data_IF_196456031413
#
_entry.id   IF_196456031413
#
_cell.length_a   1.000
_cell.length_b   1.000
_cell.length_c   1.000
_cell.angle_alpha   90.00
_cell.angle_beta   90.00
_cell.angle_gamma   90.00
#
_symmetry.space_group_name_H-M   'P 1'
#
loop_
_entity.id
_entity.type
_entity.pdbx_description
1 polymer ?
#
# COMPACT_ATOMS: atom_id res chain seq x y z
N UNK A 1 -24.32 -65.14 -76.65
CA UNK A 1 -24.21 -64.45 -75.71
C UNK A 1 -23.23 -64.14 -74.82
N UNK A 2 -23.09 -63.07 -74.55
CA UNK A 2 -21.95 -62.25 -73.30
C UNK A 2 -19.94 -62.64 -73.86
N UNK A 3 -19.10 -61.74 -74.74
CA UNK A 3 -19.63 -60.23 -74.51
C UNK A 3 -18.25 -60.41 -74.05
N UNK A 4 -17.27 -58.85 -74.96
CA UNK A 4 -16.25 -58.16 -73.75
C UNK A 4 -15.55 -57.23 -74.78
N UNK A 5 -15.83 -56.31 -75.41
CA UNK A 5 -14.93 -55.47 -76.50
C UNK A 5 -13.51 -54.96 -75.53
N UNK A 6 -12.68 -54.71 -76.24
CA UNK A 6 -11.53 -53.32 -75.32
C UNK A 6 -10.75 -53.23 -76.84
N UNK A 7 -11.26 -52.06 -77.44
CA UNK A 7 -10.59 -50.99 -78.74
C UNK A 7 -8.98 -51.02 -77.93
N UNK A 8 -8.24 -50.94 -78.55
CA UNK A 8 -6.67 -50.49 -78.75
C UNK A 8 -6.55 -49.36 -78.80
N UNK A 9 -6.32 -48.33 -78.74
CA UNK A 9 -5.77 -47.04 -78.80
C UNK A 9 -4.40 -47.07 -80.07
N UNK A 10 -4.44 -46.04 -80.90
CA UNK A 10 -2.86 -45.41 -81.19
C UNK A 10 -3.49 -43.88 -81.70
N UNK A 11 -2.14 -43.58 -81.90
CA UNK A 11 -1.32 -42.04 -80.86
C UNK A 11 -1.80 -41.06 -82.17
N UNK A 12 -1.10 -40.01 -81.02
CA UNK A 12 -1.13 -38.26 -81.30
C UNK A 12 -2.14 -37.36 -81.22
N UNK A 13 -1.79 -35.75 -80.78
CA UNK A 13 -0.51 -35.57 -80.86
C UNK A 13 -0.27 -34.43 -79.56
N UNK A 14 1.03 -33.40 -80.08
CA UNK A 14 1.26 -32.19 -79.38
C UNK A 14 1.57 -31.52 -78.11
N UNK A 15 2.63 -31.48 -77.65
CA UNK A 15 3.69 -30.90 -76.74
C UNK A 15 3.09 -29.78 -76.90
N UNK A 16 2.17 -28.68 -76.08
CA UNK A 16 2.07 -27.41 -75.69
C UNK A 16 3.01 -27.19 -74.80
N UNK A 17 3.95 -26.68 -74.79
CA UNK A 17 4.95 -26.52 -74.02
C UNK A 17 4.30 -25.23 -73.13
N UNK A 18 3.11 -25.18 -71.88
CA UNK A 18 2.85 -24.15 -70.75
C UNK A 18 4.44 -23.64 -70.37
N UNK A 19 4.34 -22.15 -70.73
CA UNK A 19 5.71 -21.66 -69.83
C UNK A 19 5.41 -21.75 -68.46
N UNK A 20 6.81 -22.35 -67.79
CA UNK A 20 7.46 -22.62 -66.61
C UNK A 20 7.05 -21.24 -65.60
N UNK A 21 6.24 -21.17 -64.88
CA UNK A 21 6.27 -20.30 -63.67
C UNK A 21 7.45 -20.41 -63.47
N UNK A 22 8.09 -19.21 -63.44
CA UNK A 22 9.62 -18.91 -62.45
C UNK A 22 8.89 -19.10 -60.96
N UNK A 23 9.68 -19.83 -60.34
CA UNK A 23 9.71 -19.58 -58.81
C UNK A 23 10.88 -18.31 -58.69
N UNK A 24 9.48 -17.58 -57.80
CA UNK A 24 10.61 -15.99 -57.31
C UNK A 24 11.53 -17.10 -56.38
N UNK A 25 12.46 -15.92 -56.51
CA UNK A 25 13.86 -15.71 -55.55
C UNK A 25 12.86 -15.69 -54.07
N UNK A 26 12.96 -15.99 -52.78
CA UNK A 26 12.75 -16.07 -51.48
C UNK A 26 13.64 -14.15 -51.31
N UNK A 27 12.53 -13.29 -51.12
CA UNK A 27 12.66 -12.37 -50.74
C UNK A 27 13.70 -11.79 -49.31
N UNK A 28 14.98 -10.37 -49.47
CA UNK A 28 15.92 -10.84 -48.09
C UNK A 28 14.73 -10.29 -47.58
N UNK A 29 15.68 -9.47 -46.11
CA UNK A 29 14.79 -9.27 -45.15
C UNK A 29 14.60 -7.68 -45.44
N UNK A 30 15.66 -6.88 -45.84
CA UNK A 30 15.54 -5.26 -46.13
C UNK A 30 14.64 -5.18 -47.41
N UNK A 31 13.81 -6.46 -48.19
CA UNK A 31 13.22 -6.34 -49.19
C UNK A 31 11.85 -5.96 -48.96
N UNK A 32 11.61 -6.89 -47.70
CA UNK A 32 10.27 -7.17 -46.99
C UNK A 32 10.17 -5.58 -46.50
N UNK A 33 11.01 -5.30 -45.43
CA UNK A 33 10.85 -4.33 -44.50
C UNK A 33 10.70 -2.72 -45.38
N UNK A 34 11.43 -2.68 -46.50
CA UNK A 34 11.31 -1.92 -48.05
C UNK A 34 10.14 -1.68 -48.51
N UNK A 35 9.12 -2.75 -48.60
CA UNK A 35 8.17 -2.95 -49.21
C UNK A 35 7.08 -3.02 -48.50
N UNK A 36 6.95 -3.56 -47.18
CA UNK A 36 6.15 -2.68 -46.43
C UNK A 36 5.57 -1.73 -46.20
N UNK A 37 6.84 -0.79 -45.74
CA UNK A 37 6.40 0.65 -45.71
C UNK A 37 6.44 1.15 -46.63
N UNK A 38 6.45 0.83 -48.14
CA UNK A 38 6.74 1.74 -49.47
C UNK A 38 5.58 2.77 -49.74
N UNK A 39 5.76 3.66 -49.84
CA UNK A 39 4.85 5.01 -50.58
C UNK A 39 3.76 4.51 -51.98
N UNK A 40 2.55 4.03 -51.84
CA UNK A 40 1.79 3.50 -52.76
C UNK A 40 0.58 4.41 -52.75
N UNK A 41 0.13 4.58 -53.71
CA UNK A 41 -0.97 5.48 -53.74
C UNK A 41 -2.39 4.61 -54.80
N UNK A 42 -3.22 5.36 -54.28
CA UNK A 42 -4.82 4.57 -54.58
C UNK A 42 -5.10 5.27 -55.95
N UNK A 43 -6.41 5.03 -56.21
CA UNK A 43 -6.79 5.01 -57.91
C UNK A 43 -7.32 6.70 -57.56
N UNK A 44 -7.52 7.23 -56.16
CA UNK A 44 -8.17 8.64 -55.95
C UNK A 44 -6.67 9.04 -55.67
N UNK A 45 -5.42 8.95 -55.84
CA UNK A 45 -4.21 9.74 -55.34
C UNK A 45 -4.08 9.88 -53.56
N UNK A 46 -4.87 9.01 -53.07
CA UNK A 46 -4.73 8.99 -51.94
C UNK A 46 -3.53 8.12 -50.82
N UNK A 47 -2.48 8.43 -50.28
CA UNK A 47 -1.34 7.51 -49.65
C UNK A 47 -2.29 6.03 -48.97
N UNK A 48 -1.83 4.85 -50.03
CA UNK A 48 -2.03 3.51 -49.16
C UNK A 48 -1.34 3.53 -47.28
N UNK A 49 -2.33 3.07 -46.66
CA UNK A 49 -1.47 2.79 -45.74
C UNK A 49 -0.32 1.18 -45.91
N UNK A 50 0.94 1.22 -44.59
CA UNK A 50 1.87 0.30 -44.86
C UNK A 50 1.11 -1.11 -44.74
N UNK A 51 1.42 -2.22 -45.01
CA UNK A 51 1.07 -3.60 -45.46
C UNK A 51 1.76 -4.57 -45.29
N UNK A 52 1.70 -5.58 -44.54
CA UNK A 52 2.67 -6.95 -44.52
C UNK A 52 2.01 -8.02 -44.42
N UNK A 53 2.62 -8.98 -45.25
CA UNK A 53 1.66 -10.02 -45.66
C UNK A 53 1.94 -11.23 -44.40
N UNK A 54 1.49 -12.04 -44.41
CA UNK A 54 1.52 -13.39 -43.52
C UNK A 54 2.69 -14.24 -43.91
N UNK A 55 2.39 -14.07 -45.24
CA UNK A 55 3.99 -14.56 -46.11
C UNK A 55 5.11 -14.26 -45.24
N UNK A 56 5.31 -12.80 -45.68
CA UNK A 56 6.48 -11.65 -45.48
C UNK A 56 6.75 -12.15 -43.53
N UNK A 57 6.06 -11.68 -43.13
CA UNK A 57 6.18 -12.64 -41.67
C UNK A 57 6.48 -13.40 -41.10
N UNK A 58 5.90 -14.50 -41.66
CA UNK A 58 6.32 -16.06 -41.73
C UNK A 58 8.26 -16.22 -42.29
N UNK A 59 8.75 -15.35 -43.52
CA UNK A 59 9.36 -15.36 -44.30
C UNK A 59 10.16 -15.04 -42.97
N UNK A 60 10.25 -13.74 -42.41
CA UNK A 60 11.38 -12.97 -41.20
C UNK A 60 11.39 -13.70 -40.31
N UNK A 61 10.42 -14.71 -39.71
CA UNK A 61 10.57 -15.78 -38.41
C UNK A 61 11.67 -16.56 -39.01
N UNK A 62 11.64 -17.50 -40.49
CA UNK A 62 12.06 -18.14 -40.19
C UNK A 62 13.74 -18.19 -41.25
N UNK A 63 13.61 -16.81 -41.57
CA UNK A 63 15.05 -16.30 -42.30
C UNK A 63 16.58 -17.14 -42.04
N UNK A 64 17.11 -17.26 -42.72
CA UNK A 64 18.05 -18.37 -41.90
C UNK A 64 19.63 -17.70 -42.30
N UNK A 65 19.36 -16.64 -43.56
CA UNK A 65 21.07 -15.86 -43.68
C UNK A 65 21.37 -15.09 -42.76
N UNK A 66 22.45 -14.57 -42.38
CA UNK A 66 23.17 -13.64 -41.40
C UNK A 66 22.78 -12.19 -41.74
N UNK A 67 21.67 -11.62 -41.14
CA UNK A 67 21.57 -10.22 -42.13
C UNK A 67 21.85 -9.44 -40.68
N UNK A 68 22.86 -8.13 -41.75
CA UNK A 68 23.35 -6.85 -40.82
C UNK A 68 22.19 -5.96 -41.37
N UNK A 69 21.34 -4.96 -40.21
CA UNK A 69 20.08 -3.88 -40.90
C UNK A 69 21.02 -2.58 -40.57
N UNK A 70 21.65 -2.26 -41.76
CA UNK A 70 22.33 -1.24 -41.89
C UNK A 70 21.24 0.36 -41.05
N UNK A 71 21.84 1.33 -40.34
CA UNK A 71 21.43 2.39 -40.11
C UNK A 71 20.44 3.34 -40.84
N UNK A 72 21.41 2.93 -42.31
CA UNK A 72 20.69 4.19 -43.82
C UNK A 72 18.92 3.27 -43.68
N UNK A 73 19.37 2.33 -43.45
CA UNK A 73 17.85 1.47 -44.25
C UNK A 73 16.84 2.04 -43.17
N UNK A 74 16.92 2.18 -42.09
CA UNK A 74 16.21 2.91 -41.00
C UNK A 74 15.80 3.96 -41.10
N UNK A 75 16.61 5.19 -41.85
CA UNK A 75 16.43 6.29 -42.00
C UNK A 75 16.03 6.38 -43.25
N UNK A 76 16.29 5.81 -44.47
CA UNK A 76 15.64 5.15 -45.71
C UNK A 76 13.95 5.00 -45.34
N UNK A 77 13.81 4.46 -44.48
CA UNK A 77 12.21 3.77 -44.44
C UNK A 77 11.52 4.71 -43.82
N UNK A 78 12.11 5.66 -42.45
CA UNK A 78 11.41 6.64 -41.81
C UNK A 78 10.63 7.72 -42.20
N UNK A 79 10.99 8.39 -43.36
CA UNK A 79 10.21 9.32 -44.40
C UNK A 79 9.06 8.38 -44.88
N UNK A 80 9.00 7.20 -45.37
CA UNK A 80 8.02 6.81 -45.87
C UNK A 80 6.98 6.00 -44.76
N UNK A 81 7.67 5.38 -43.41
CA UNK A 81 6.81 5.09 -42.65
C UNK A 81 5.90 6.21 -42.06
N UNK A 82 6.60 7.14 -41.99
CA UNK A 82 5.78 8.53 -40.92
C UNK A 82 4.67 8.48 -41.69
N UNK A 83 4.27 8.45 -42.99
CA UNK A 83 3.28 8.91 -43.90
C UNK A 83 2.43 7.05 -44.25
N UNK A 84 2.78 6.04 -44.01
CA UNK A 84 2.32 5.28 -44.52
C UNK A 84 1.74 4.65 -43.56
N UNK A 85 2.34 4.29 -41.88
CA UNK A 85 2.27 3.50 -40.83
C UNK A 85 2.52 4.53 -39.51
N UNK A 86 1.73 5.71 -39.36
CA UNK A 86 1.50 6.75 -37.92
C UNK A 86 1.57 5.99 -36.54
N UNK A 87 0.38 4.80 -37.12
CA UNK A 87 0.20 4.58 -35.73
C UNK A 87 0.94 3.32 -35.56
N UNK A 88 1.76 3.16 -36.43
CA UNK A 88 2.80 1.91 -35.96
C UNK A 88 2.70 0.53 -35.94
N UNK A 89 1.59 -0.01 -36.36
CA UNK A 89 0.40 -0.97 -36.56
C UNK A 89 1.40 -1.70 -37.37
N UNK A 90 2.00 -1.40 -38.43
CA UNK A 90 3.00 -2.75 -39.27
C UNK A 90 3.97 -2.79 -38.38
N UNK A 91 4.71 -1.67 -38.25
CA UNK A 91 5.85 -1.77 -36.99
C UNK A 91 5.40 -2.87 -36.23
N UNK A 92 4.39 -2.97 -35.07
CA UNK A 92 3.96 -3.59 -34.20
C UNK A 92 4.00 -5.20 -34.96
N UNK A 93 3.48 -5.50 -35.66
CA UNK A 93 3.76 -6.63 -36.60
C UNK A 93 5.07 -7.41 -36.62
N UNK A 94 5.64 -6.36 -37.19
CA UNK A 94 7.28 -6.83 -37.57
C UNK A 94 8.02 -7.13 -36.56
N UNK A 95 7.55 -5.63 -35.14
CA UNK A 95 8.37 -6.52 -34.03
C UNK A 95 7.85 -7.83 -33.30
N UNK A 96 6.77 -8.16 -32.93
CA UNK A 96 6.32 -9.34 -32.57
C UNK A 96 6.90 -10.30 -33.72
N UNK A 97 6.92 -10.40 -34.88
CA UNK A 97 7.64 -11.83 -35.72
C UNK A 97 9.21 -11.83 -35.39
N UNK A 98 9.96 -10.46 -35.07
CA UNK A 98 11.44 -10.04 -34.52
C UNK A 98 11.41 -11.09 -33.16
N UNK A 99 10.43 -10.93 -32.72
CA UNK A 99 10.14 -11.94 -31.22
C UNK A 99 10.54 -13.74 -31.53
N UNK A 100 9.51 -13.56 -32.12
CA UNK A 100 9.21 -14.73 -32.61
C UNK A 100 10.41 -15.46 -33.46
N UNK A 101 11.62 -14.70 -33.83
CA UNK A 101 12.24 -15.14 -34.39
C UNK A 101 13.24 -16.29 -33.38
N UNK A 102 13.97 -17.58 -34.25
CA UNK A 102 14.45 -18.35 -33.28
C UNK A 102 16.21 -18.23 -33.56
N UNK A 103 16.55 -17.24 -34.05
CA UNK A 103 18.07 -17.04 -34.38
C UNK A 103 18.12 -15.90 -33.80
N UNK A 104 18.56 -16.18 -32.13
CA UNK A 104 18.99 -14.80 -31.64
C UNK A 104 19.63 -13.41 -31.96
N UNK A 105 20.84 -13.71 -33.13
CA UNK A 105 21.56 -12.57 -33.81
C UNK A 105 20.04 -11.80 -34.63
N UNK A 106 19.48 -12.62 -35.77
CA UNK A 106 18.26 -11.88 -36.34
C UNK A 106 17.24 -11.14 -35.51
N UNK A 107 16.95 -11.85 -34.51
CA UNK A 107 15.97 -11.14 -33.33
C UNK A 107 16.70 -10.25 -32.80
N UNK A 108 18.03 -10.31 -32.59
CA UNK A 108 18.47 -8.94 -31.96
C UNK A 108 18.52 -7.24 -32.88
N UNK A 109 18.72 -7.86 -34.33
CA UNK A 109 19.11 -6.95 -35.49
C UNK A 109 17.57 -6.52 -35.95
N UNK A 110 16.86 -7.08 -36.04
CA UNK A 110 15.64 -6.67 -36.34
C UNK A 110 14.42 -5.97 -34.96
N UNK A 111 14.93 -6.55 -33.78
CA UNK A 111 14.56 -5.69 -32.68
C UNK A 111 14.88 -4.27 -32.84
N UNK A 112 16.42 -3.87 -33.00
CA UNK A 112 17.06 -2.57 -32.61
C UNK A 112 16.50 -1.84 -34.09
N UNK A 113 16.50 -2.73 -34.81
CA UNK A 113 15.92 -2.50 -36.70
C UNK A 113 14.28 -1.35 -35.89
N UNK A 114 13.25 -1.99 -35.31
CA UNK A 114 11.96 -1.74 -34.84
C UNK A 114 12.17 -0.59 -33.62
N UNK A 115 12.70 -0.10 -32.93
CA UNK A 115 12.89 0.26 -31.56
C UNK A 115 13.67 1.67 -32.16
N UNK A 116 14.83 1.63 -33.50
CA UNK A 116 14.76 2.78 -33.87
C UNK A 116 13.82 3.12 -34.34
N UNK A 117 13.30 3.19 -35.63
CA UNK A 117 11.75 2.83 -36.66
C UNK A 117 10.99 3.70 -35.34
N UNK A 118 10.56 3.06 -34.55
CA UNK A 118 9.90 3.47 -33.83
C UNK A 118 10.45 4.78 -32.78
N UNK A 119 11.32 5.24 -32.56
CA UNK A 119 12.43 6.23 -31.91
C UNK A 119 12.29 7.53 -32.81
N UNK A 120 12.20 7.27 -34.13
CA UNK A 120 12.06 8.06 -35.14
C UNK A 120 10.70 8.64 -35.38
N UNK A 121 9.54 8.07 -35.01
CA UNK A 121 8.39 8.17 -34.96
C UNK A 121 7.73 8.54 -34.48
N UNK A 122 8.04 8.10 -33.15
CA UNK A 122 7.20 8.65 -32.21
C UNK A 122 7.62 10.44 -31.71
N UNK A 123 6.10 10.48 -30.22
CA UNK A 123 5.67 11.94 -30.91
C UNK A 123 6.80 13.37 -29.80
N UNK A 124 7.87 11.91 -28.74
CA UNK A 124 9.39 13.30 -29.11
C UNK A 124 10.68 13.03 -29.86
N UNK A 125 10.36 12.87 -31.20
CA UNK A 125 11.47 12.56 -31.58
C UNK A 125 12.54 13.42 -32.17
N UNK A 126 11.74 14.97 -31.76
CA UNK A 126 12.91 16.19 -31.43
C UNK A 126 14.24 16.08 -30.73
N UNK A 127 13.89 15.31 -29.96
CA UNK A 127 14.86 14.81 -28.76
C UNK A 127 16.23 13.47 -29.65
N UNK A 128 15.86 13.53 -30.85
CA UNK A 128 16.94 12.24 -31.94
C UNK A 128 17.65 11.32 -31.03
N UNK A 129 17.02 11.17 -30.29
CA UNK A 129 16.83 9.69 -29.61
C UNK A 129 17.00 8.16 -30.66
N UNK A 130 18.01 7.40 -30.68
CA UNK A 130 17.80 6.11 -31.30
C UNK A 130 17.36 5.06 -30.61
N UNK A 131 17.25 4.85 -29.33
CA UNK A 131 16.26 3.88 -28.63
C UNK A 131 15.64 5.17 -27.65
N UNK A 132 14.22 4.84 -28.09
CA UNK A 132 13.16 5.89 -26.98
C UNK A 132 13.00 5.28 -25.31
N UNK A 133 13.18 3.60 -25.68
CA UNK A 133 13.28 2.98 -24.61
C UNK A 133 14.24 2.55 -23.45
N UNK A 134 15.54 2.85 -24.01
CA UNK A 134 16.58 2.87 -23.20
C UNK A 134 16.30 4.25 -22.54
N UNK A 135 16.26 5.46 -23.42
CA UNK A 135 16.10 6.71 -22.79
C UNK A 135 15.18 6.78 -21.63
N UNK A 136 14.07 6.29 -21.63
CA UNK A 136 12.81 5.86 -20.93
C UNK A 136 13.65 5.34 -19.57
N UNK A 137 13.84 4.13 -19.30
CA UNK A 137 14.38 3.33 -18.05
C UNK A 137 15.45 3.58 -17.93
N UNK A 138 16.56 4.64 -18.34
CA UNK A 138 17.47 5.29 -17.95
C UNK A 138 16.98 6.32 -16.89
N UNK A 139 16.09 6.99 -17.22
CA UNK A 139 15.35 7.73 -16.72
C UNK A 139 14.82 7.78 -15.07
N UNK A 140 14.52 5.89 -14.69
CA UNK A 140 13.72 5.04 -13.39
C UNK A 140 14.69 4.98 -12.82
N UNK A 141 16.43 5.30 -12.89
CA UNK A 141 17.07 5.03 -12.01
C UNK A 141 17.19 3.88 -11.45
N UNK A 142 16.14 2.97 -11.89
CA UNK A 142 16.35 1.26 -11.06
C UNK A 142 15.66 2.05 -9.64
N UNK A 143 14.13 3.00 -9.50
CA UNK A 143 13.94 3.16 -8.56
C UNK A 143 12.55 2.33 -8.65
N UNK A 144 12.00 1.98 -9.62
CA UNK A 144 10.72 0.82 -10.15
C UNK A 144 11.05 -0.37 -9.43
N UNK A 145 10.25 -1.39 -8.54
CA UNK A 145 10.96 -2.65 -9.11
C UNK A 145 10.00 -3.23 -10.28
N UNK A 146 8.86 -2.67 -11.01
CA UNK A 146 8.61 -3.23 -12.32
C UNK A 146 8.57 -2.17 -13.24
N UNK A 147 9.82 -3.03 -14.28
CA UNK A 147 10.02 -1.94 -15.94
C UNK A 147 8.57 -1.49 -16.77
N UNK A 148 8.06 -2.71 -16.43
CA UNK A 148 6.71 -2.57 -17.57
C UNK A 148 5.70 -1.58 -16.75
N UNK A 149 5.46 -1.44 -15.59
CA UNK A 149 4.96 -0.63 -15.18
C UNK A 149 5.32 0.66 -15.30
N UNK A 150 6.79 0.65 -14.93
CA UNK A 150 7.12 2.18 -14.98
C UNK A 150 7.52 2.75 -16.89
N UNK A 151 7.61 1.89 -17.45
CA UNK A 151 7.83 2.41 -19.23
C UNK A 151 5.96 2.75 -19.30
N UNK A 152 5.14 1.88 -18.94
CA UNK A 152 3.65 2.41 -19.48
C UNK A 152 3.48 3.70 -18.82
N UNK A 153 3.54 3.85 -17.42
CA UNK A 153 2.92 5.31 -17.18
C UNK A 153 4.02 6.33 -18.25
N UNK A 154 5.21 6.40 -18.04
CA UNK A 154 5.91 6.93 -18.72
C UNK A 154 5.21 7.52 -20.35
N UNK A 155 5.46 6.87 -21.06
CA UNK A 155 5.00 6.34 -22.55
C UNK A 155 3.10 6.68 -22.31
N UNK A 156 2.25 6.61 -21.54
CA UNK A 156 0.82 7.09 -21.31
C UNK A 156 0.96 8.54 -20.74
N UNK A 157 1.69 8.84 -19.76
CA UNK A 157 1.77 10.16 -19.72
C UNK A 157 1.73 11.54 -20.99
N UNK A 158 3.27 10.98 -21.58
CA UNK A 158 3.57 11.86 -22.47
C UNK A 158 2.40 11.88 -23.85
N UNK A 159 1.55 10.86 -24.02
CA UNK A 159 0.63 10.10 -24.99
C UNK A 159 -0.85 10.98 -24.56
N UNK A 160 -1.20 11.08 -23.21
CA UNK A 160 -1.90 12.13 -22.27
C UNK A 160 -1.83 13.27 -22.65
N UNK A 161 -0.51 13.93 -22.49
CA UNK A 161 -0.22 15.56 -22.27
C UNK A 161 -0.65 15.91 -23.85
N UNK A 162 -0.05 14.97 -25.11
CA UNK A 162 -0.20 15.35 -26.53
C UNK A 162 -1.47 15.16 -26.55
N UNK A 163 -2.30 14.02 -26.61
CA UNK A 163 -3.97 14.12 -26.48
C UNK A 163 -4.93 15.04 -26.10
N UNK A 164 -4.46 15.88 -25.09
CA UNK A 164 -5.29 16.98 -24.20
C UNK A 164 -4.71 18.21 -25.00
N UNK A 165 -3.44 18.09 -25.66
CA UNK A 165 -2.81 19.43 -26.39
C UNK A 165 -3.68 19.57 -27.62
N UNK A 166 -4.15 18.12 -28.25
CA UNK A 166 -4.66 18.22 -29.55
C UNK A 166 -6.39 18.26 -29.34
N UNK A 167 -7.04 18.25 -28.10
CA UNK A 167 -8.06 18.32 -27.84
C UNK A 167 -7.91 20.16 -27.48
N UNK A 168 -7.34 20.83 -27.12
CA UNK A 168 -7.88 22.08 -26.50
C UNK A 168 -7.46 23.03 -28.29
N UNK A 169 -6.90 22.53 -28.82
CA UNK A 169 -6.18 23.43 -30.06
C UNK A 169 -7.38 22.83 -31.03
N UNK A 170 -8.51 21.67 -30.76
CA UNK A 170 -9.35 21.34 -31.54
C UNK A 170 -11.09 22.34 -31.40
N UNK A 171 -10.83 22.92 -30.08
CA UNK A 171 -12.08 23.54 -29.17
C UNK A 171 -12.06 25.21 -29.47
N UNK A 172 -10.59 25.20 -29.91
CA UNK A 172 -10.04 27.06 -29.55
C UNK A 172 -10.04 27.39 -31.17
N UNK A 173 -9.94 26.64 -32.23
CA UNK A 173 -10.12 27.30 -33.86
C UNK A 173 -10.87 28.49 -34.02
N UNK A 174 -10.66 29.57 -33.87
CA UNK A 174 -11.36 30.77 -34.73
C UNK A 174 -11.65 30.71 -36.22
N UNK A 175 -13.06 31.26 -36.46
CA UNK A 175 -12.46 31.83 -38.02
C UNK A 175 -12.09 32.17 -38.81
N UNK A 176 -11.95 32.04 -39.79
CA UNK A 176 -10.89 32.15 -40.75
C UNK A 176 -10.35 33.19 -40.96
N UNK A 177 -8.91 33.61 -40.43
CA UNK A 177 -8.43 35.26 -40.60
C UNK A 177 -7.27 35.14 -41.13
N UNK A 178 -7.28 35.51 -42.61
CA UNK A 178 -6.00 35.54 -43.23
C UNK A 178 -4.92 36.00 -42.81
N UNK A 179 -3.89 34.89 -42.55
CA UNK A 179 -2.40 35.12 -42.35
C UNK A 179 -1.56 34.26 -43.22
N UNK A 180 -0.96 35.04 -44.06
CA UNK A 180 0.47 34.22 -44.90
C UNK A 180 1.30 34.03 -43.59
N UNK A 181 1.32 32.75 -43.34
CA UNK A 181 2.49 32.49 -42.56
C UNK A 181 2.80 31.23 -43.17
N UNK A 182 4.44 31.01 -43.39
CA UNK A 182 4.97 30.17 -44.31
C UNK A 182 4.69 28.61 -43.74
N UNK A 183 4.20 27.84 -44.61
CA UNK A 183 3.56 26.44 -44.51
C UNK A 183 4.98 26.05 -43.87
N UNK A 184 4.95 25.54 -42.95
CA UNK A 184 6.14 24.79 -42.27
C UNK A 184 5.47 23.33 -42.55
N UNK A 185 5.83 22.62 -43.93
CA UNK A 185 5.27 21.37 -43.87
C UNK A 185 5.04 20.71 -42.53
N UNK A 186 3.51 20.30 -42.05
CA UNK A 186 2.96 19.51 -41.24
C UNK A 186 3.19 18.65 -41.58
N UNK A 187 4.31 17.55 -40.47
CA UNK A 187 4.61 16.40 -41.15
C UNK A 187 2.78 15.70 -40.61
N UNK A 188 3.41 14.18 -41.40
CA UNK A 188 1.77 13.37 -41.12
C UNK A 188 1.52 13.17 -39.78
N UNK A 189 2.53 13.09 -38.72
CA UNK A 189 2.64 12.61 -37.25
C UNK A 189 2.08 13.92 -36.54
N UNK A 190 2.21 15.03 -37.09
CA UNK A 190 1.31 16.28 -35.89
C UNK A 190 0.09 17.03 -35.97
N UNK A 191 -0.69 15.70 -37.20
CA UNK A 191 -2.18 15.75 -37.77
C UNK A 191 -2.68 14.76 -36.98
N UNK A 192 -2.47 13.82 -36.04
CA UNK A 192 -3.06 12.78 -35.86
C UNK A 192 -4.15 13.01 -34.45
N UNK A 193 -5.52 12.27 -34.94
CA UNK A 193 -6.53 12.60 -34.13
C UNK A 193 -6.26 11.68 -32.73
N UNK A 194 -6.99 12.20 -31.63
CA UNK A 194 -7.17 11.77 -30.30
C UNK A 194 -7.24 9.87 -30.45
N UNK A 195 -8.14 9.46 -31.60
CA UNK A 195 -7.78 7.73 -31.66
C UNK A 195 -6.70 7.34 -31.92
N UNK A 196 -6.56 7.90 -33.16
CA UNK A 196 -4.84 7.36 -33.47
C UNK A 196 -3.65 7.86 -32.98
N UNK A 197 -4.09 8.48 -31.87
CA UNK A 197 -2.70 8.91 -31.20
C UNK A 197 -2.77 8.10 -29.85
N UNK A 198 -3.97 7.63 -29.51
CA UNK A 198 -4.19 6.12 -28.19
C UNK A 198 -3.75 4.88 -29.12
N UNK A 199 -4.21 4.44 -30.21
CA UNK A 199 -3.91 3.45 -31.14
C UNK A 199 -2.42 3.26 -30.97
N UNK A 200 -1.49 4.57 -31.36
CA UNK A 200 0.14 4.55 -31.76
C UNK A 200 0.56 4.12 -30.10
N UNK A 201 -0.25 5.26 -29.25
CA UNK A 201 0.66 5.03 -27.59
C UNK A 201 0.93 3.29 -27.14
N UNK A 202 -1.16 2.05 -27.66
CA UNK A 202 -0.61 0.88 -27.60
C UNK A 202 -0.06 0.40 -28.26
N UNK A 203 0.46 0.43 -29.54
CA UNK A 203 1.00 -0.27 -30.52
C UNK A 203 2.87 0.33 -29.88
N UNK A 204 3.23 1.25 -29.60
CA UNK A 204 4.64 1.51 -28.80
C UNK A 204 5.03 1.37 -27.31
N UNK A 205 3.68 0.86 -26.89
CA UNK A 205 3.73 -0.27 -25.58
C UNK A 205 3.86 -1.45 -25.47
N UNK A 206 3.44 -2.01 -26.90
CA UNK A 206 3.41 -3.52 -27.41
C UNK A 206 4.79 -3.58 -28.08
N UNK A 207 5.54 -2.68 -28.74
CA UNK A 207 7.40 -2.62 -28.51
C UNK A 207 7.89 -2.48 -27.79
N UNK A 208 7.87 -1.66 -26.79
CA UNK A 208 8.81 -1.45 -25.45
C UNK A 208 8.48 -2.89 -24.55
N UNK A 209 7.48 -3.54 -24.63
CA UNK A 209 7.28 -4.74 -23.85
C UNK A 209 7.89 -6.02 -24.10
N UNK A 210 7.66 -6.25 -25.57
CA UNK A 210 8.87 -6.88 -26.62
C UNK A 210 9.91 -6.84 -26.89
N UNK A 211 10.49 -4.92 -26.43
CA UNK A 211 12.02 -5.02 -26.18
C UNK A 211 12.50 -5.49 -25.09
N UNK A 212 11.84 -5.30 -23.79
CA UNK A 212 11.94 -4.94 -22.26
C UNK A 212 12.05 -6.85 -22.34
N UNK A 213 11.49 -7.25 -22.46
CA UNK A 213 11.74 -8.82 -22.87
C UNK A 213 12.53 -9.56 -23.46
N UNK A 214 12.68 -9.22 -24.55
CA UNK A 214 13.99 -9.48 -25.28
C UNK A 214 15.34 -9.16 -24.26
N UNK A 215 15.31 -8.27 -23.97
CA UNK A 215 16.32 -7.44 -23.17
C UNK A 215 16.65 -8.69 -21.59
N UNK A 216 15.50 -9.51 -21.32
CA UNK A 216 15.60 -9.96 -19.87
C UNK A 216 15.64 -8.95 -19.52
N UNK A 217 15.24 -8.18 -19.37
CA UNK A 217 14.62 -6.78 -18.39
C UNK A 217 13.42 -7.57 -17.54
N UNK A 218 12.46 -8.07 -18.51
CA UNK A 218 11.41 -8.69 -17.54
C UNK A 218 10.97 -10.17 -17.88
N UNK A 219 10.22 -10.50 -16.83
CA UNK A 219 9.86 -12.02 -16.98
C UNK A 219 8.77 -12.73 -17.67
N UNK A 220 8.37 -13.56 -18.22
CA UNK A 220 6.99 -13.24 -19.15
C UNK A 220 5.56 -13.86 -18.14
N UNK A 221 5.62 -13.95 -16.99
CA UNK A 221 4.66 -13.60 -16.10
C UNK A 221 4.46 -12.38 -15.74
N UNK A 222 4.74 -11.45 -15.76
CA UNK A 222 4.68 -10.15 -15.52
C UNK A 222 4.50 -9.17 -16.98
N UNK A 223 4.59 -9.59 -18.29
CA UNK A 223 4.17 -9.70 -19.13
C UNK A 223 2.74 -10.11 -19.67
N UNK A 224 2.58 -11.11 -19.11
CA UNK A 224 1.26 -11.87 -19.16
C UNK A 224 0.38 -10.94 -18.40
N UNK A 225 0.63 -10.73 -17.22
CA UNK A 225 -0.09 -9.50 -16.34
C UNK A 225 -0.37 -8.14 -17.38
N UNK A 226 1.11 -7.73 -17.86
CA UNK A 226 0.63 -6.40 -18.59
C UNK A 226 -0.33 -6.42 -19.84
N UNK A 227 -0.05 -7.19 -20.68
CA UNK A 227 -0.77 -7.41 -22.17
C UNK A 227 -1.91 -7.90 -21.28
N UNK A 228 -2.32 -8.13 -20.85
CA UNK A 228 -4.09 -8.55 -20.13
C UNK A 228 -4.91 -7.50 -19.63
N UNK A 229 -3.75 -6.68 -19.00
CA UNK A 229 -4.63 -5.46 -18.18
C UNK A 229 -4.55 -4.71 -20.27
N UNK A 230 -3.71 -4.50 -20.81
CA UNK A 230 -4.23 -3.74 -21.81
C UNK A 230 -5.61 -4.13 -22.75
N UNK A 231 -5.50 -5.48 -22.90
CA UNK A 231 -6.56 -5.88 -23.41
C UNK A 231 -8.36 -6.08 -22.43
N UNK A 232 -8.03 -6.01 -21.49
CA UNK A 232 -8.79 -5.54 -20.45
C UNK A 232 -9.25 -4.00 -21.17
N UNK A 233 -8.76 -2.79 -21.50
CA UNK A 233 -8.85 -1.46 -21.72
C UNK A 233 -9.09 -1.51 -23.00
N UNK A 234 -9.47 -2.46 -23.48
CA UNK A 234 -10.04 -2.55 -24.84
C UNK A 234 -11.17 -2.83 -25.28
N UNK A 235 -11.50 -3.91 -24.33
CA UNK A 235 -12.62 -4.52 -24.35
C UNK A 235 -14.38 -3.77 -23.94
N UNK A 236 -14.94 -3.72 -25.41
CA UNK A 236 -16.07 -3.39 -24.92
C UNK A 236 -16.68 -3.94 -23.66
N UNK A 237 -17.82 -3.23 -23.00
CA UNK A 237 -18.06 -3.75 -21.53
C UNK A 237 -19.71 -4.33 -21.76
N UNK A 238 -19.98 -5.10 -23.44
CA UNK A 238 -20.87 -5.63 -23.95
C UNK A 238 -20.17 -6.69 -24.13
N UNK A 239 -20.58 -7.53 -23.72
CA UNK A 239 -19.76 -9.17 -23.85
C UNK A 239 -20.69 -9.73 -24.80
N UNK A 240 -20.46 -10.55 -25.91
CA UNK A 240 -21.28 -11.51 -27.06
C UNK A 240 -20.88 -12.64 -26.89
N UNK A 241 -21.99 -13.58 -26.20
CA UNK A 241 -21.83 -14.55 -25.93
C UNK A 241 -21.76 -15.37 -27.32
N UNK A 242 -22.43 -15.03 -28.48
CA UNK A 242 -22.46 -15.79 -29.29
C UNK A 242 -21.07 -15.63 -30.39
N UNK A 243 -20.63 -14.66 -30.28
CA UNK A 243 -18.80 -13.90 -30.63
C UNK A 243 -18.11 -14.65 -30.23
N UNK A 244 -18.21 -14.76 -28.58
CA UNK A 244 -16.83 -15.57 -28.22
C UNK A 244 -17.19 -17.30 -28.49
N UNK A 245 -18.49 -17.97 -28.56
CA UNK A 245 -18.53 -19.37 -28.88
C UNK A 245 -18.18 -19.49 -30.61
N UNK A 246 -18.31 -18.33 -31.00
CA UNK A 246 -17.69 -19.22 -32.57
C UNK A 246 -16.39 -18.75 -32.31
N UNK A 247 -15.55 -17.71 -31.89
CA UNK A 247 -14.63 -17.98 -31.27
C UNK A 247 -14.00 -18.61 -31.34
N UNK A 248 -14.41 -19.53 -30.15
CA UNK A 248 -13.75 -20.47 -29.21
C UNK A 248 -13.99 -22.24 -30.37
N UNK A 249 -15.31 -21.96 -31.01
CA UNK A 249 -15.48 -22.70 -32.30
C UNK A 249 -14.52 -23.22 -33.03
N UNK A 250 -13.61 -21.88 -33.83
CA UNK A 250 -12.91 -21.75 -34.65
C UNK A 250 -11.20 -21.87 -34.28
N UNK A 251 -10.77 -21.44 -33.05
CA UNK A 251 -9.94 -21.95 -32.54
C UNK A 251 -9.51 -23.29 -32.36
N UNK A 252 -11.11 -24.34 -31.89
CA UNK A 252 -11.12 -25.95 -32.12
C UNK A 252 -10.31 -26.54 -33.15
N UNK A 253 -11.23 -25.78 -34.54
CA UNK A 253 -11.31 -26.38 -35.55
C UNK A 253 -9.68 -26.06 -35.62
N UNK A 254 -9.02 -24.90 -35.68
CA UNK A 254 -7.41 -24.80 -35.93
C UNK A 254 -6.51 -25.72 -35.16
N UNK A 255 -6.96 -25.90 -34.32
CA UNK A 255 -6.31 -27.18 -32.88
C UNK A 255 -5.25 -26.41 -32.30
N UNK A 256 -5.60 -24.96 -31.78
CA UNK A 256 -4.47 -23.83 -31.40
C UNK A 256 -4.59 -24.11 -29.81
N UNK A 257 -3.34 -24.97 -29.58
CA UNK A 257 -3.38 -25.33 -28.01
C UNK A 257 -3.14 -24.37 -27.08
N UNK A 258 -2.34 -23.21 -27.90
CA UNK A 258 -2.23 -21.66 -26.97
C UNK A 258 -3.08 -21.09 -26.26
N UNK A 259 -4.56 -21.14 -26.72
CA UNK A 259 -5.41 -20.68 -26.32
C UNK A 259 -6.19 -21.94 -24.97
N UNK A 260 -5.58 -23.03 -25.26
CA UNK A 260 -6.20 -23.88 -24.01
C UNK A 260 -5.11 -23.54 -22.70
N UNK A 261 -4.06 -24.05 -23.03
CA UNK A 261 -2.55 -23.40 -22.37
C UNK A 261 -2.57 -21.97 -21.74
N UNK A 262 -3.23 -20.84 -22.05
CA UNK A 262 -3.82 -19.40 -21.43
C UNK A 262 -4.59 -19.58 -20.87
N UNK A 263 -5.92 -20.04 -21.26
CA UNK A 263 -7.24 -20.09 -20.70
C UNK A 263 -6.61 -21.00 -19.00
N UNK A 264 -5.77 -22.11 -18.80
CA UNK A 264 -5.42 -22.83 -17.58
C UNK A 264 -4.44 -22.20 -17.32
N UNK A 265 -3.47 -21.58 -17.83
CA UNK A 265 -2.62 -20.58 -17.14
C UNK A 265 -3.91 -19.32 -15.93
N UNK A 266 -4.59 -18.62 -16.59
CA UNK A 266 -5.13 -17.88 -15.69
C UNK A 266 -6.08 -18.86 -14.71
N UNK A 267 -6.69 -19.88 -14.99
CA UNK A 267 -7.49 -20.57 -13.75
C UNK A 267 -6.57 -20.98 -13.07
N UNK A 268 -5.13 -21.53 -12.97
CA UNK A 268 -4.01 -21.70 -12.19
C UNK A 268 -3.75 -20.40 -11.43
N UNK A 269 -3.54 -19.38 -11.91
CA UNK A 269 -3.87 -18.38 -10.66
C UNK A 269 -4.98 -17.88 -9.92
N UNK A 270 -6.17 -18.21 -10.76
CA UNK A 270 -7.51 -17.90 -10.29
C UNK A 270 -7.68 -19.10 -9.17
N UNK A 271 -7.27 -20.02 -9.18
CA UNK A 271 -7.32 -21.14 -8.08
C UNK A 271 -6.32 -21.05 -6.95
N UNK A 272 -5.48 -20.38 -7.09
CA UNK A 272 -3.62 -19.92 -5.98
C UNK A 272 -4.75 -18.35 -5.79
N UNK A 273 -5.13 -17.42 -6.08
CA UNK A 273 -5.28 -16.29 -5.58
C UNK A 273 -6.77 -16.31 -4.60
N UNK A 274 -7.58 -17.30 -5.13
CA UNK A 274 -8.86 -17.92 -4.19
C UNK A 274 -8.41 -19.21 -3.25
N UNK A 275 -7.01 -19.47 -2.63
CA UNK A 275 -6.84 -20.12 -2.11
C UNK A 275 -5.84 -18.98 -1.30
N UNK A 276 -5.31 -18.09 -1.46
CA UNK A 276 -4.45 -17.22 -0.70
C UNK A 276 -5.58 -16.49 0.07
N UNK A 277 -6.48 -16.03 -0.51
CA UNK A 277 -8.01 -14.90 0.06
C UNK A 277 -8.70 -16.68 1.60
N UNK A 278 -8.77 -17.70 1.05
CA UNK A 278 -9.47 -18.29 2.03
C UNK A 278 -8.07 -18.00 3.26
N UNK A 279 -7.19 -18.53 2.83
CA UNK A 279 -5.62 -18.72 3.92
C UNK A 279 -5.75 -16.76 4.74
N UNK A 280 -5.50 -15.85 4.03
CA UNK A 280 -5.53 -14.37 4.92
C UNK A 280 -7.44 -14.11 5.66
N UNK A 281 -8.75 -14.82 4.79
CA UNK A 281 -9.96 -15.12 5.67
C UNK A 281 -9.64 -15.62 6.95
N UNK A 282 -8.79 -17.03 7.47
CA UNK A 282 -8.83 -17.56 8.01
C UNK A 282 -7.81 -16.97 8.75
N UNK A 283 -6.66 -16.23 8.93
CA UNK A 283 -5.46 -15.72 9.81
C UNK A 283 -6.67 -14.26 9.94
N UNK A 284 -7.32 -13.74 9.41
CA UNK A 284 -8.15 -12.71 9.86
C UNK A 284 -9.12 -12.87 11.18
N UNK A 285 -10.06 -14.13 10.75
CA UNK A 285 -11.05 -14.15 11.64
C UNK A 285 -10.10 -14.77 12.96
N UNK A 286 -9.31 -15.59 12.85
CA UNK A 286 -8.25 -16.39 14.40
C UNK A 286 -8.08 -14.96 15.08
N UNK A 287 -7.42 -13.32 14.14
CA UNK A 287 -7.23 -12.28 15.13
C UNK A 287 -8.36 -11.18 15.85
N UNK A 288 -9.48 -11.83 15.15
CA UNK A 288 -10.48 -10.97 15.20
C UNK A 288 -11.12 -12.12 17.18
N UNK A 289 -10.87 -12.92 16.62
CA UNK A 289 -11.38 -13.53 18.06
C UNK A 289 -10.48 -13.37 18.93
N UNK A 290 -8.80 -13.29 18.81
CA UNK A 290 -8.14 -13.05 19.81
C UNK A 290 -8.31 -11.70 20.61
N UNK A 291 -8.59 -10.76 19.74
CA UNK A 291 -9.20 -9.68 19.55
C UNK A 291 -10.02 -9.66 20.83
N UNK A 292 -11.41 -10.01 20.75
CA UNK A 292 -12.51 -10.20 21.40
C UNK A 292 -11.96 -10.70 22.87
N UNK A 293 -10.78 -11.70 22.80
CA UNK A 293 -10.79 -12.00 23.85
C UNK A 293 -10.21 -11.75 24.86
N UNK A 294 -8.93 -10.65 24.03
CA UNK A 294 -8.14 -9.62 24.90
C UNK A 294 -9.10 -8.30 25.17
N UNK A 295 -9.71 -8.38 24.84
CA UNK A 295 -10.99 -6.96 25.05
C UNK A 295 -11.78 -7.42 26.07
N UNK A 296 -12.34 -8.50 26.42
CA UNK A 296 -12.63 -9.97 27.52
C UNK A 296 -11.88 -8.83 28.66
N UNK A 297 -10.39 -9.50 28.86
CA UNK A 297 -9.79 -9.53 29.57
C UNK A 297 -9.42 -8.49 30.56
N UNK A 298 -9.45 -7.47 29.15
CA UNK A 298 -9.14 -5.52 29.93
C UNK A 298 -10.50 -4.97 30.52
N UNK A 299 -11.53 -5.77 29.56
CA UNK A 299 -13.02 -5.66 30.69
C UNK A 299 -12.88 -5.94 32.15
N UNK A 300 -12.68 -7.41 32.13
CA UNK A 300 -12.72 -8.04 33.18
C UNK A 300 -11.43 -7.26 34.63
N UNK A 301 -9.96 -6.81 34.11
CA UNK A 301 -9.31 -6.20 35.03
C UNK A 301 -9.66 -4.76 34.88
N UNK A 302 -10.21 -4.36 34.14
CA UNK A 302 -11.12 -2.55 34.56
C UNK A 302 -11.81 -2.94 35.57
N UNK A 303 -12.81 -3.73 35.68
CA UNK A 303 -13.65 -4.24 36.79
C UNK A 303 -12.70 -4.75 38.03
N UNK A 304 -12.30 -5.28 38.28
CA UNK A 304 -11.22 -5.67 39.36
C UNK A 304 -10.37 -4.87 39.95
N UNK A 305 -9.96 -3.82 39.17
CA UNK A 305 -9.33 -2.40 39.47
C UNK A 305 -10.36 -1.82 40.24
N UNK A 306 -11.40 -1.19 39.51
CA UNK A 306 -12.18 -0.41 40.28
C UNK A 306 -13.06 -1.16 41.87
N UNK A 307 -13.30 -2.29 41.98
CA UNK A 307 -13.50 -3.36 43.03
C UNK A 307 -12.29 -3.03 44.26
N UNK A 308 -10.97 -2.71 43.70
CA UNK A 308 -10.11 -2.71 44.53
C UNK A 308 -9.59 -1.60 44.75
N UNK A 309 -10.13 -0.20 44.06
CA UNK A 309 -10.43 1.00 44.55
C UNK A 309 -10.99 1.16 45.43
N UNK A 310 -12.66 0.86 45.13
CA UNK A 310 -13.73 1.24 46.19
C UNK A 310 -12.85 0.02 47.44
N UNK A 311 -12.13 -0.67 47.36
CA UNK A 311 -11.51 -0.98 49.34
C UNK A 311 -10.70 -0.31 49.35
N UNK A 312 -9.85 -0.13 48.57
CA UNK A 312 -8.74 0.70 49.58
C UNK A 312 -9.39 2.30 50.03
N UNK A 313 -10.50 2.35 49.47
CA UNK A 313 -11.50 3.87 49.85
C UNK A 313 -11.60 3.49 51.00
N UNK A 314 -12.33 2.37 51.57
CA UNK A 314 -12.45 1.98 52.80
C UNK A 314 -12.00 1.71 53.98
N UNK A 315 -10.66 1.10 53.30
CA UNK A 315 -9.45 1.27 54.37
C UNK A 315 -9.15 2.45 55.05
N UNK A 316 -9.11 2.88 53.94
CA UNK A 316 -8.53 4.49 54.49
C UNK A 316 -9.15 5.18 55.39
N UNK A 317 -10.44 5.25 54.96
CA UNK A 317 -11.69 5.98 56.02
C UNK A 317 -11.10 5.22 57.18
N UNK A 318 -11.29 3.57 57.21
CA UNK A 318 -10.91 2.98 58.32
C UNK A 318 -10.05 3.63 59.37
N UNK A 319 -8.60 3.77 58.75
CA UNK A 319 -8.25 3.73 58.95
C UNK A 319 -7.71 5.54 59.93
N UNK A 320 -8.47 6.64 58.84
CA UNK A 320 -8.94 7.41 59.18
C UNK A 320 -10.00 7.75 60.63
N UNK A 321 -10.87 6.59 60.47
CA UNK A 321 -11.47 6.70 62.12
C UNK A 321 -10.68 6.16 63.47
N UNK A 322 -10.33 5.14 62.82
CA UNK A 322 -8.99 4.68 63.90
C UNK A 322 -8.33 5.45 64.62
N UNK A 323 -7.57 6.52 63.65
CA UNK A 323 -6.52 7.45 63.84
C UNK A 323 -7.38 8.65 65.10
N UNK A 324 -8.70 8.73 64.69
CA UNK A 324 -9.22 10.00 65.00
C UNK A 324 -9.76 10.06 66.52
N UNK A 325 -9.94 8.38 66.70
CA UNK A 325 -10.61 7.34 68.11
C UNK A 325 -9.56 7.30 69.02
N UNK A 326 -8.40 7.27 68.50
CA UNK A 326 -6.77 7.09 69.02
C UNK A 326 -6.36 8.07 69.30
N UNK A 327 -6.57 9.27 68.68
CA UNK A 327 -5.97 10.51 69.09
C UNK A 327 -7.13 10.93 70.35
N UNK A 328 -8.46 10.85 70.50
CA UNK A 328 -9.14 11.02 71.40
C UNK A 328 -8.61 10.71 72.69
N UNK A 329 -8.90 9.47 72.80
CA UNK A 329 -8.34 8.30 73.79
C UNK A 329 -7.02 8.74 74.15
N UNK A 330 -6.42 9.33 73.47
CA UNK A 330 -4.66 9.96 74.23
C UNK A 330 -5.56 11.35 74.96
N UNK A 331 -6.29 11.63 74.56
CA UNK A 331 -6.94 13.28 75.12
C UNK A 331 -7.82 13.28 76.32
N UNK A 332 -8.14 12.07 76.33
CA UNK A 332 -9.10 11.08 77.51
C UNK A 332 -7.98 10.96 79.02
N UNK A 333 -7.19 10.42 78.06
CA UNK A 333 -5.37 10.13 79.24
C UNK A 333 -5.14 10.98 80.16
N UNK A 334 -5.02 12.04 78.89
CA UNK A 334 -4.34 12.97 79.62
C UNK A 334 -5.11 13.70 80.50
N UNK A 335 -6.31 14.25 80.08
CA UNK A 335 -6.96 15.35 80.77
C UNK A 335 -7.64 14.07 82.57
N UNK A 336 -7.59 12.64 82.32
CA UNK A 336 -7.38 11.90 83.20
C UNK A 336 -6.37 11.88 84.02
N UNK A 337 -5.19 12.22 83.89
CA UNK A 337 -4.28 12.23 84.69
C UNK A 337 -3.85 13.80 85.21
N UNK A 338 -4.30 14.45 84.43
CA UNK A 338 -4.38 15.93 85.01
C UNK A 338 -4.96 15.68 86.08
N UNK A 339 -6.58 15.50 86.03
CA UNK A 339 -7.72 15.60 87.13
C UNK A 339 -6.80 14.68 88.46
N UNK A 340 -6.70 13.51 87.94
CA UNK A 340 -5.28 12.56 88.55
C UNK A 340 -4.62 13.56 89.77
N UNK A 341 -3.63 14.53 89.16
CA UNK A 341 -2.63 15.23 89.73
C UNK A 341 -3.40 16.43 90.44
N UNK A 342 -4.33 17.70 89.59
CA UNK A 342 -4.54 18.26 90.42
C UNK A 342 -5.68 17.75 91.63
N UNK A 343 -6.54 16.85 91.89
CA UNK A 343 -6.87 16.14 93.13
C UNK A 343 -5.48 16.04 94.30
N UNK A 344 -4.21 15.31 93.73
CA UNK A 344 -3.31 15.39 94.40
C UNK A 344 -2.51 16.58 94.63
N UNK A 345 -2.56 17.31 94.43
CA UNK A 345 -2.30 18.92 94.38
C UNK A 345 -2.84 19.70 95.41
N UNK A 346 -4.41 19.59 94.76
CA UNK A 346 -5.29 20.01 96.40
C UNK A 346 -5.34 19.29 97.64
N UNK A 347 -4.89 18.00 97.56
CA UNK A 347 -5.30 16.94 99.37
C UNK A 347 -3.72 17.52 99.58
N UNK A 348 -2.15 17.65 98.89
CA UNK A 348 -1.17 18.59 99.34
C UNK A 348 -1.62 19.79 100.15
N UNK A 349 -2.50 20.37 99.59
CA UNK A 349 -2.46 22.13 99.75
C UNK A 349 -3.11 22.03 100.85
N UNK A 350 -4.60 20.89 101.10
CA UNK A 350 -5.37 21.22 102.37
C UNK A 350 -4.43 20.44 103.57
N UNK A 351 -3.70 19.27 103.48
CA UNK A 351 -2.82 18.60 104.20
C UNK A 351 -2.28 19.84 104.97
N UNK A 352 -1.66 20.56 104.44
CA UNK A 352 -0.66 21.43 104.81
C UNK A 352 -1.29 22.67 105.18
N UNK A 353 -2.51 22.99 105.04
CA UNK A 353 -2.74 23.90 105.54
C UNK A 353 -3.45 23.52 106.87
N UNK A 354 -4.10 21.99 107.44
CA UNK A 354 -4.70 21.68 107.89
C UNK A 354 -3.62 21.93 109.63
N UNK A 355 -2.30 21.18 108.94
CA UNK A 355 -0.90 21.56 109.84
C UNK A 355 -0.67 22.50 110.17
N UNK A 356 -0.56 23.84 109.36
CA UNK A 356 0.16 24.64 109.34
C UNK A 356 -0.70 25.71 110.55
N UNK A 357 -2.07 26.07 109.98
CA UNK A 357 -2.72 26.76 110.28
C UNK A 357 -3.67 26.69 111.73
N UNK A 358 -4.32 24.72 111.64
CA UNK A 358 -4.90 24.90 112.33
C UNK A 358 -4.97 23.81 113.44
N UNK A 359 -3.38 23.89 113.21
CA UNK A 359 -2.82 22.55 114.76
C UNK A 359 -1.72 22.95 114.94
N UNK A 360 -0.96 23.54 114.48
CA UNK A 360 0.91 24.20 114.69
C UNK A 360 0.65 25.69 115.65
N UNK A 361 -0.51 26.59 115.15
CA UNK A 361 -0.47 27.97 116.00
C UNK A 361 -1.12 27.39 117.25
N UNK A 362 -2.79 26.52 117.27
CA UNK A 362 -2.79 26.00 118.60
C UNK A 362 -2.07 25.34 119.27
N UNK A 363 -0.85 24.60 118.99
CA UNK A 363 0.24 24.20 119.96
C UNK A 363 0.85 24.81 119.91
N UNK A 364 1.11 26.43 119.58
CA UNK A 364 1.97 27.20 119.82
C UNK A 364 1.54 28.17 121.00
N UNK A 365 0.30 27.96 121.02
CA UNK A 365 -0.27 29.00 121.99
C UNK A 365 -0.23 28.21 123.16
N UNK A 366 -0.90 26.98 122.97
CA UNK A 366 -1.03 26.07 124.01
C UNK A 366 0.32 26.07 124.59
N UNK A 367 1.92 25.83 124.39
CA UNK A 367 3.37 25.77 124.90
C UNK A 367 3.36 27.01 125.18
N UNK A 368 2.69 28.35 124.87
CA UNK A 368 2.72 29.55 125.02
C UNK A 368 2.19 29.65 126.66
N UNK A 369 1.34 28.83 126.59
CA UNK A 369 0.43 28.98 127.75
C UNK A 369 0.82 28.54 129.13
N UNK A 370 1.85 27.39 129.00
CA UNK A 370 2.74 26.57 129.39
C UNK A 370 3.94 27.11 130.08
N UNK A 371 4.48 27.80 129.32
CA UNK A 371 5.58 28.55 129.43
C UNK A 371 5.56 29.73 130.30
N UNK A 372 4.48 30.10 131.10
CA UNK A 372 3.76 31.53 131.67
C UNK A 372 4.32 31.01 132.91
N UNK A 373 5.15 31.75 133.60
CA UNK A 373 5.61 32.01 135.61
C UNK A 373 4.55 31.59 136.39
N UNK A 374 3.16 31.16 135.79
CA UNK A 374 2.05 30.49 136.62
C UNK A 374 1.16 29.68 135.13
N UNK A 375 1.42 28.51 134.59
CA UNK A 375 1.35 27.65 133.76
C UNK A 375 -0.26 27.86 133.91
N UNK A 376 -0.99 28.15 132.85
CA UNK A 376 -2.65 27.82 132.64
C UNK A 376 -2.68 26.97 132.02
N UNK A 377 -2.79 25.74 132.99
CA UNK A 377 -2.96 23.90 132.03
C UNK A 377 -4.39 23.74 131.43
N UNK A 378 -5.32 24.86 132.12
CA UNK A 378 -7.04 24.53 131.40
C UNK A 378 -6.58 25.03 129.73
N UNK A 379 -6.36 25.70 129.62
CA UNK A 379 -6.00 26.61 128.51
C UNK A 379 -5.08 25.73 127.27
N UNK A 380 -4.18 25.32 128.03
CA UNK A 380 -3.27 25.01 127.31
C UNK A 380 -3.97 23.34 126.54
N UNK A 381 -4.97 22.62 127.99
CA UNK A 381 -5.59 21.29 127.35
C UNK A 381 -6.88 22.18 126.41
N UNK A 382 -7.66 23.04 126.32
CA UNK A 382 -8.38 23.27 125.55
C UNK A 382 -7.74 23.93 124.00
N UNK A 383 -6.63 24.48 124.49
CA UNK A 383 -5.91 24.35 122.62
C UNK A 383 -5.36 23.03 122.19
N UNK A 384 -5.18 22.39 123.03
CA UNK A 384 -4.91 21.09 122.17
C UNK A 384 -6.30 19.95 121.79
N UNK A 385 -7.18 20.24 122.36
CA UNK A 385 -8.64 20.36 121.96
C UNK A 385 -8.92 20.48 120.73
N UNK A 386 -8.87 21.73 120.22
CA UNK A 386 -9.03 22.34 119.42
C UNK A 386 -8.31 21.85 118.00
N UNK A 387 -6.75 21.66 118.64
CA UNK A 387 -6.00 20.94 117.29
C UNK A 387 -6.37 19.54 117.05
N UNK A 388 -7.33 19.24 118.45
CA UNK A 388 -7.38 17.23 117.71
C UNK A 388 -8.65 17.17 116.86
N UNK A 389 -10.05 18.41 117.25
CA UNK A 389 -11.13 18.00 116.95
C UNK A 389 -11.09 18.90 115.17
N UNK A 390 -10.09 19.60 115.23
CA UNK A 390 -9.49 20.39 114.08
C UNK A 390 -9.02 18.73 112.37
N UNK A 391 -8.27 17.95 113.70
CA UNK A 391 -7.78 16.66 112.71
C UNK A 391 -8.61 16.18 112.51
N UNK A 392 -9.62 15.26 113.10
CA UNK A 392 -10.34 14.93 113.42
C UNK A 392 -11.71 15.08 111.93
N UNK A 393 -11.68 16.16 112.09
CA UNK A 393 -12.68 16.84 111.09
C UNK A 393 -12.55 16.87 109.65
N UNK A 394 -11.44 17.42 109.49
CA UNK A 394 -10.56 17.48 107.79
C UNK A 394 -9.78 15.84 107.68
N UNK A 395 -9.31 14.89 108.39
CA UNK A 395 -9.19 13.57 108.14
C UNK A 395 -9.91 12.93 107.22
N UNK A 396 -10.84 13.05 107.45
CA UNK A 396 -12.24 12.35 106.79
C UNK A 396 -12.31 12.97 105.34
N UNK A 397 -12.03 13.92 104.89
CA UNK A 397 -11.42 14.31 103.46
C UNK A 397 -10.54 13.64 102.92
N UNK A 398 -9.50 13.20 103.67
CA UNK A 398 -8.29 12.72 102.94
C UNK A 398 -8.51 11.13 102.68
N UNK A 399 -9.65 10.66 103.54
CA UNK A 399 -10.08 8.90 102.96
C UNK A 399 -11.22 8.61 101.88
N UNK A 400 -11.30 9.88 101.59
CA UNK A 400 -12.28 9.84 100.27
C UNK A 400 -11.84 9.61 98.72
#
# INVERSE_FOLDING_TARGET
MTGIENEIAEPKSDDTKKPKQSKAEPKSVEQILTEAFAITTDKDQNIKPASITKADLKSLMTYQQDTRLSSELADSITAAACKTDPELKVLSLITLAAFKCQRDGLRHELMTFCVRLASSLWIQRHRGSLDLYRDIMDADKGLDSSPLTFLSNAITEQYRKRIDSVGRQASEAPSPSTSNAEAKESTALDVLSKKELAAQRNNILLIGALWLMAQGKTDFNAAIEFFSGLLNEQTSPTQNPRAVAVFLAEQYVNQDSLLADTIDHFKKQFTELAGQQKFLQSKHNAQEVELKALQTKVMTQITAIADKDQQIARLMAEVEQLKLAQHEQQLDERATRTHLRDNAGQAKAKAFNLLTEDVLEPLKLSLAALQREKPKTEVAVHQIELAVESIERDIKWFSE
#
